data_IF_699013305618
#
_entry.id   IF_699013305618
#
_cell.length_a   1.000
_cell.length_b   1.000
_cell.length_c   1.000
_cell.angle_alpha   90.00
_cell.angle_beta   90.00
_cell.angle_gamma   90.00
#
_symmetry.space_group_name_H-M   'P 1'
#
loop_
_entity.id
_entity.type
_entity.pdbx_description
1 polymer ?
#
# COMPACT_ATOMS: atom_id res chain seq x y z
N UNK A 1 -24.89 -1.18 -3.22
CA UNK A 1 -23.21 -2.25 -3.60
C UNK A 1 -22.94 -2.08 -5.40
N UNK A 2 -21.92 -2.07 -5.84
CA UNK A 2 -21.27 -1.92 -6.98
C UNK A 2 -20.76 -3.57 -7.38
N UNK A 3 -21.58 -4.10 -7.95
CA UNK A 3 -20.61 -5.80 -7.88
C UNK A 3 -19.52 -5.34 -8.89
N UNK A 4 -18.60 -6.09 -8.42
CA UNK A 4 -17.17 -6.06 -8.98
C UNK A 4 -17.23 -6.81 -10.31
N UNK A 5 -17.10 -6.19 -11.46
CA UNK A 5 -17.23 -6.30 -12.56
C UNK A 5 -15.99 -7.35 -12.98
N UNK A 6 -16.40 -8.91 -12.90
CA UNK A 6 -14.63 -10.02 -13.23
C UNK A 6 -15.04 -10.28 -14.41
N UNK A 7 -14.37 -9.63 -15.74
CA UNK A 7 -13.43 -9.81 -16.95
C UNK A 7 -13.34 -11.21 -16.79
N UNK A 8 -13.89 -12.28 -17.60
CA UNK A 8 -13.01 -13.70 -17.85
C UNK A 8 -11.91 -13.21 -18.62
N UNK A 9 -10.88 -14.14 -18.09
CA UNK A 9 -9.56 -14.16 -18.59
C UNK A 9 -9.20 -14.08 -20.18
N UNK A 10 -10.61 -14.26 -20.99
CA UNK A 10 -10.53 -14.26 -22.46
C UNK A 10 -11.04 -13.11 -22.99
N UNK A 11 -11.66 -12.13 -22.02
CA UNK A 11 -11.90 -10.62 -22.98
C UNK A 11 -10.75 -10.27 -23.07
N UNK A 12 -11.01 -9.25 -23.67
CA UNK A 12 -10.19 -8.08 -23.97
C UNK A 12 -8.88 -8.95 -24.70
N UNK A 13 -8.68 -9.81 -25.11
CA UNK A 13 -7.30 -10.26 -25.23
C UNK A 13 -6.11 -10.32 -24.28
N UNK A 14 -7.24 -10.58 -23.22
CA UNK A 14 -5.80 -10.12 -22.37
C UNK A 14 -4.60 -11.30 -21.77
N UNK A 15 -5.32 -12.35 -22.28
CA UNK A 15 -4.33 -13.71 -22.59
C UNK A 15 -3.02 -13.36 -23.57
N UNK A 16 -3.05 -13.01 -24.92
CA UNK A 16 -2.27 -12.26 -25.68
C UNK A 16 -1.46 -11.49 -25.28
N UNK A 17 -2.12 -10.09 -24.51
CA UNK A 17 -1.11 -9.31 -23.57
C UNK A 17 -0.20 -10.21 -22.72
N UNK A 18 -1.20 -10.85 -21.73
CA UNK A 18 0.03 -11.67 -20.43
C UNK A 18 1.20 -12.51 -21.47
N UNK A 19 0.64 -13.17 -22.60
CA UNK A 19 1.77 -14.52 -23.62
C UNK A 19 2.68 -12.95 -24.06
N UNK A 20 2.67 -11.45 -24.14
CA UNK A 20 3.63 -10.22 -24.78
C UNK A 20 4.32 -10.17 -23.20
N UNK A 21 3.60 -10.23 -22.28
CA UNK A 21 4.53 -9.17 -21.00
C UNK A 21 5.59 -9.74 -20.67
N UNK A 22 6.73 -9.05 -20.42
CA UNK A 22 7.84 -9.65 -19.43
C UNK A 22 7.91 -10.00 -18.06
N UNK A 23 6.94 -9.26 -17.40
CA UNK A 23 6.59 -8.72 -16.02
C UNK A 23 5.03 -8.88 -15.78
N UNK A 24 4.71 -9.38 -14.33
CA UNK A 24 3.19 -8.64 -14.25
C UNK A 24 3.41 -8.11 -12.80
N UNK A 25 2.59 -7.34 -12.94
CA UNK A 25 2.58 -6.00 -11.48
C UNK A 25 1.00 -6.31 -10.98
N UNK A 26 0.72 -6.30 -9.41
CA UNK A 26 -0.05 -5.83 -8.51
C UNK A 26 0.06 -4.92 -8.00
N UNK A 27 -0.94 -4.68 -7.42
CA UNK A 27 -1.37 -3.42 -6.06
C UNK A 27 -1.54 -4.39 -4.81
N UNK A 28 -1.31 -4.60 -3.77
CA UNK A 28 -1.51 -5.40 -3.06
C UNK A 28 -3.03 -5.33 -1.74
N UNK A 29 -3.53 -3.61 -1.56
CA UNK A 29 -4.67 -3.79 -0.71
C UNK A 29 -5.60 -4.15 -1.39
N UNK A 30 -6.69 -4.62 -1.02
CA UNK A 30 -8.11 -4.87 -1.82
C UNK A 30 -7.63 -5.24 -3.52
N UNK A 31 -6.33 -5.98 -3.86
CA UNK A 31 -6.05 -7.02 -4.96
C UNK A 31 -5.60 -8.19 -4.51
N UNK A 32 -4.54 -8.06 -4.07
CA UNK A 32 -3.70 -9.39 -3.69
C UNK A 32 -4.76 -10.14 -2.19
N UNK A 33 -4.97 -8.98 -1.09
CA UNK A 33 -5.29 -9.41 0.11
C UNK A 33 -6.28 -7.75 0.22
N UNK A 34 -7.48 -8.60 1.51
CA UNK A 34 -8.16 -7.48 2.33
C UNK A 34 -6.68 -6.42 2.70
N UNK A 35 -7.55 -4.93 2.76
CA UNK A 35 -6.50 -3.82 3.57
C UNK A 35 -6.23 -4.65 4.58
N UNK A 36 -4.19 -4.29 4.36
CA UNK A 36 -3.55 -4.71 5.61
C UNK A 36 -3.89 -6.34 6.53
N UNK A 37 -4.48 -7.49 5.79
CA UNK A 37 -4.71 -8.44 6.36
C UNK A 37 -3.92 -9.90 4.90
N UNK A 38 -3.34 -10.80 6.08
CA UNK A 38 -2.52 -11.83 5.09
C UNK A 38 -3.51 -11.95 4.13
N UNK A 39 -2.81 -12.51 3.02
CA UNK A 39 -3.43 -13.29 1.64
C UNK A 39 -4.04 -14.77 1.97
N UNK A 40 -5.54 -14.78 1.21
CA UNK A 40 -6.03 -15.73 1.77
C UNK A 40 -4.95 -17.07 1.10
N UNK A 41 -5.03 -18.62 1.65
CA UNK A 41 -4.50 -19.61 1.26
C UNK A 41 -4.21 -19.85 -0.24
N UNK A 42 -5.25 -19.63 -0.98
CA UNK A 42 -5.66 -20.02 -2.27
C UNK A 42 -4.96 -18.61 -3.13
N UNK A 43 -5.22 -17.38 -2.52
CA UNK A 43 -4.14 -16.53 -3.80
C UNK A 43 -2.67 -16.92 -3.40
N UNK A 44 -2.15 -17.04 -2.27
CA UNK A 44 -0.78 -17.40 -2.03
C UNK A 44 -0.10 -18.52 -3.00
N UNK A 45 -0.56 -19.19 -3.07
CA UNK A 45 -0.73 -20.86 -3.99
C UNK A 45 -0.60 -20.63 -5.71
N UNK A 46 -1.76 -19.61 -5.70
CA UNK A 46 -2.03 -18.99 -7.33
C UNK A 46 -0.52 -17.70 -7.70
N UNK A 47 -0.80 -16.79 -6.53
CA UNK A 47 0.52 -16.19 -6.45
C UNK A 47 2.42 -16.91 -6.83
N UNK A 48 2.48 -17.94 -5.88
CA UNK A 48 3.79 -18.94 -5.77
C UNK A 48 3.55 -19.53 -7.12
N UNK A 49 2.56 -20.06 -7.50
CA UNK A 49 2.78 -20.46 -9.16
C UNK A 49 2.79 -19.79 -10.46
N UNK A 50 2.47 -18.23 -10.30
CA UNK A 50 2.75 -17.45 -11.15
C UNK A 50 4.14 -16.96 -11.22
N UNK A 51 4.59 -16.67 -9.88
CA UNK A 51 6.28 -15.90 -9.96
C UNK A 51 7.18 -16.88 -10.36
N UNK A 52 6.54 -18.61 -10.24
CA UNK A 52 7.66 -19.74 -10.51
C UNK A 52 7.45 -18.98 -12.15
N UNK A 53 6.83 -18.90 -13.39
CA UNK A 53 6.63 -18.39 -14.22
C UNK A 53 7.29 -17.55 -14.98
N UNK A 54 7.15 -16.36 -14.33
CA UNK A 54 7.12 -15.09 -14.84
C UNK A 54 7.28 -14.19 -13.73
N UNK A 55 8.10 -12.86 -14.16
CA UNK A 55 8.58 -12.31 -13.02
C UNK A 55 7.60 -10.95 -12.46
N UNK A 56 7.41 -10.83 -11.27
CA UNK A 56 6.11 -10.45 -10.28
C UNK A 56 6.58 -9.58 -9.88
N UNK A 57 5.94 -8.18 -9.87
CA UNK A 57 5.73 -7.13 -8.98
C UNK A 57 4.46 -6.93 -8.03
N UNK A 58 5.34 -6.68 -6.63
CA UNK A 58 3.97 -5.73 -5.58
C UNK A 58 4.38 -4.52 -5.77
N UNK A 59 3.76 -3.48 -6.01
CA UNK A 59 3.77 -2.26 -5.75
C UNK A 59 2.48 -1.35 -4.66
N UNK A 60 2.65 -0.97 -3.32
CA UNK A 60 2.00 -0.62 -2.72
C UNK A 60 2.12 0.17 -1.80
N UNK A 61 1.31 0.88 -1.51
CA UNK A 61 1.45 2.23 -0.67
C UNK A 61 1.81 1.99 0.55
N UNK A 62 1.83 0.70 1.01
CA UNK A 62 2.05 -0.35 2.26
C UNK A 62 3.92 -0.63 2.60
N UNK A 63 3.81 -0.16 3.99
CA UNK A 63 5.40 -0.01 4.27
C UNK A 63 6.15 -1.72 4.21
N UNK A 64 7.33 -1.45 4.06
CA UNK A 64 7.99 -3.02 3.74
C UNK A 64 7.59 -3.90 4.95
N UNK A 65 7.16 -3.98 6.22
CA UNK A 65 6.39 -4.84 7.08
C UNK A 65 5.29 -5.61 6.67
N UNK A 66 4.34 -4.33 6.14
CA UNK A 66 3.34 -5.02 5.89
C UNK A 66 3.53 -6.38 4.47
N UNK A 67 4.11 -5.95 3.93
CA UNK A 67 4.62 -6.78 2.58
C UNK A 67 5.56 -8.06 3.09
N UNK A 68 5.93 -8.16 3.85
CA UNK A 68 6.59 -9.02 4.50
C UNK A 68 5.29 -9.97 5.49
N UNK A 69 4.44 -9.56 5.78
CA UNK A 69 3.45 -10.18 6.69
C UNK A 69 2.63 -10.61 5.92
N UNK A 70 1.66 -9.81 4.34
CA UNK A 70 0.53 -10.02 3.80
C UNK A 70 1.32 -10.69 2.78
N UNK A 71 2.28 -10.84 2.07
CA UNK A 71 2.86 -11.67 0.88
C UNK A 71 3.79 -12.51 1.38
N UNK A 72 5.15 -11.62 1.79
CA UNK A 72 6.03 -13.07 1.63
C UNK A 72 6.32 -14.11 2.45
N UNK A 73 5.61 -13.71 3.74
CA UNK A 73 5.30 -14.86 4.81
C UNK A 73 4.07 -15.91 4.47
N UNK A 74 3.33 -15.76 3.56
CA UNK A 74 2.65 -16.54 2.55
C UNK A 74 2.50 -17.66 1.56
N UNK A 75 3.89 -16.97 0.96
CA UNK A 75 4.73 -17.91 -0.16
C UNK A 75 4.80 -19.31 0.13
N UNK A 76 4.10 -20.19 -1.04
CA UNK A 76 5.19 -21.40 -0.65
C UNK A 76 5.94 -21.63 -0.66
N UNK A 77 6.41 -22.62 0.15
CA UNK A 77 7.96 -22.84 0.19
C UNK A 77 8.27 -23.64 -1.36
N UNK A 78 9.41 -23.28 -1.38
CA UNK A 78 10.17 -23.46 -2.54
C UNK A 78 9.69 -22.51 -3.63
N UNK A 79 9.01 -21.81 -3.63
CA UNK A 79 8.63 -20.38 -4.80
C UNK A 79 10.28 -19.69 -5.01
N UNK A 80 10.29 -19.46 -6.34
CA UNK A 80 11.14 -18.75 -7.25
C UNK A 80 11.51 -17.56 -6.64
N UNK A 81 11.89 -16.90 -4.88
CA UNK A 81 11.59 -15.57 -4.87
C UNK A 81 12.44 -14.50 -5.78
N UNK A 82 13.51 -14.95 -6.38
CA UNK A 82 14.27 -14.23 -7.66
C UNK A 82 13.35 -13.78 -8.30
N UNK A 83 12.12 -14.59 -8.80
CA UNK A 83 11.29 -13.47 -9.57
C UNK A 83 9.84 -12.61 -8.78
N UNK A 84 10.58 -12.56 -7.32
CA UNK A 84 9.66 -11.22 -7.26
C UNK A 84 10.16 -9.83 -6.74
N UNK A 85 9.52 -9.07 -7.09
CA UNK A 85 10.10 -7.68 -7.18
C UNK A 85 9.05 -6.73 -6.22
N UNK A 86 9.72 -6.05 -4.97
CA UNK A 86 9.13 -5.47 -3.73
C UNK A 86 8.86 -3.90 -4.20
N UNK A 87 8.20 -3.18 -4.24
CA UNK A 87 7.84 -1.94 -4.21
C UNK A 87 6.97 -0.98 -3.47
N UNK A 88 7.31 -1.28 -1.89
CA UNK A 88 6.73 -0.27 -0.86
C UNK A 88 6.42 1.13 -1.08
N UNK A 89 5.54 1.95 -0.36
CA UNK A 89 5.38 3.01 -0.46
C UNK A 89 5.20 3.95 -1.38
N UNK A 90 4.46 3.05 -2.78
CA UNK A 90 4.45 3.34 -3.47
C UNK A 90 5.51 3.33 -4.67
N UNK A 91 6.51 2.68 -4.93
CA UNK A 91 7.68 2.36 -5.51
C UNK A 91 8.90 3.67 -4.91
N UNK A 92 8.89 4.31 -4.03
CA UNK A 92 10.05 4.80 -3.45
C UNK A 92 10.81 4.40 -2.93
N UNK A 93 10.69 3.07 -2.61
CA UNK A 93 11.55 2.24 -2.39
C UNK A 93 11.39 0.65 -3.06
N UNK A 94 12.42 0.26 -3.60
CA UNK A 94 12.39 -1.49 -4.22
C UNK A 94 13.20 -2.30 -3.55
N UNK A 95 13.12 -3.47 -3.39
CA UNK A 95 14.07 -4.58 -2.95
C UNK A 95 13.55 -6.12 -3.69
N UNK A 96 14.77 -6.55 -3.67
CA UNK A 96 14.79 -7.92 -4.23
C UNK A 96 14.75 -8.56 -3.02
N UNK A 97 14.16 -10.06 -3.10
CA UNK A 97 14.08 -11.12 -2.45
C UNK A 97 14.94 -12.30 -2.23
N UNK A 98 15.93 -12.45 -1.84
CA UNK A 98 16.70 -13.59 -1.81
C UNK A 98 16.34 -14.92 -1.32
N UNK A 99 16.68 -16.38 -1.65
CA UNK A 99 16.47 -17.16 -1.23
C UNK A 99 16.01 -17.59 0.18
N UNK A 100 17.07 -16.69 0.78
CA UNK A 100 16.61 -16.94 2.45
C UNK A 100 15.55 -15.78 2.96
N UNK A 101 14.84 -15.43 2.15
CA UNK A 101 13.48 -14.59 2.41
C UNK A 101 14.56 -12.88 2.85
N UNK A 102 15.76 -12.93 2.94
CA UNK A 102 16.17 -11.47 3.39
C UNK A 102 16.18 -10.79 2.44
N UNK A 103 15.30 -9.14 2.50
CA UNK A 103 15.28 -8.10 1.23
C UNK A 103 16.71 -7.38 1.26
N UNK A 104 17.22 -7.31 -0.53
CA UNK A 104 18.38 -6.73 -0.58
C UNK A 104 17.66 -5.38 -1.47
N UNK A 105 18.02 -4.38 -0.60
CA UNK A 105 17.52 -2.93 -0.62
C UNK A 105 18.25 -2.74 -2.64
N UNK A 106 17.43 -2.29 -3.40
CA UNK A 106 18.12 -1.51 -4.40
C UNK A 106 18.08 -0.64 -4.79
N UNK A 107 16.75 0.24 -3.88
CA UNK A 107 17.08 1.84 -3.47
C UNK A 107 15.89 2.28 -2.53
N UNK A 108 16.39 3.61 -2.24
CA UNK A 108 15.32 4.15 -1.25
C UNK A 108 15.37 5.39 -0.86
N UNK A 109 14.68 6.18 -1.42
CA UNK A 109 13.93 7.72 -1.28
C UNK A 109 13.80 7.82 -0.01
N UNK A 110 14.65 7.86 0.57
CA UNK A 110 14.31 8.24 2.47
C UNK A 110 13.72 9.70 2.53
N UNK A 111 13.17 9.82 3.33
CA UNK A 111 12.83 11.67 3.98
C UNK A 111 13.74 11.86 5.11
N UNK A 112 14.37 13.00 5.17
CA UNK A 112 15.34 13.14 6.37
C UNK A 112 14.41 13.53 7.62
N UNK A 113 14.95 12.81 8.92
CA UNK A 113 14.48 13.56 10.11
C UNK A 113 13.67 15.43 10.44
N UNK A 114 14.31 15.97 9.62
CA UNK A 114 13.72 17.47 9.68
C UNK A 114 12.63 17.87 8.50
N UNK A 115 13.05 17.43 7.55
CA UNK A 115 11.88 17.56 6.58
C UNK A 115 10.76 16.31 6.98
N UNK A 116 10.72 15.23 7.65
CA UNK A 116 9.69 14.41 7.97
C UNK A 116 9.01 15.35 9.13
N UNK A 117 9.32 15.90 9.88
CA UNK A 117 8.74 16.51 10.99
C UNK A 117 8.55 17.81 10.44
N UNK A 118 8.63 18.32 9.09
CA UNK A 118 8.15 19.39 8.56
C UNK A 118 6.42 19.23 7.74
N UNK A 119 6.98 18.06 7.16
CA UNK A 119 5.91 17.39 6.95
C UNK A 119 4.55 16.97 7.80
N UNK A 120 4.70 16.51 9.23
CA UNK A 120 4.23 16.21 10.09
C UNK A 120 3.47 17.21 10.24
N UNK A 121 4.12 18.50 10.29
CA UNK A 121 3.68 19.38 11.63
C UNK A 121 2.68 19.92 10.20
N UNK A 122 2.60 20.08 8.90
CA UNK A 122 1.77 20.60 8.18
C UNK A 122 0.55 19.86 8.07
N UNK A 123 0.54 18.54 8.23
CA UNK A 123 -0.55 17.39 8.22
C UNK A 123 -1.10 17.59 9.52
N UNK A 124 -0.86 17.70 10.69
CA UNK A 124 -1.23 18.09 11.60
C UNK A 124 -2.03 19.36 11.64
N UNK A 125 -1.49 20.56 11.25
CA UNK A 125 -2.19 21.86 11.06
C UNK A 125 -3.24 21.91 10.35
N UNK A 126 -2.98 21.34 9.09
CA UNK A 126 -4.05 21.25 7.93
C UNK A 126 -5.07 20.93 8.62
N UNK A 127 -4.95 19.30 9.12
CA UNK A 127 -6.20 18.50 9.50
C UNK A 127 -6.74 18.90 10.24
N UNK A 128 -6.00 19.95 11.42
CA UNK A 128 -6.38 20.40 12.42
C UNK A 128 -7.72 21.71 12.07
N UNK A 129 -7.33 22.23 11.18
CA UNK A 129 -8.16 24.14 10.23
C UNK A 129 -9.18 23.24 9.73
N UNK A 130 -9.27 22.13 9.42
CA UNK A 130 -10.68 21.65 8.36
C UNK A 130 -11.43 20.95 9.20
N UNK A 131 -11.26 20.48 10.54
CA UNK A 131 -11.67 19.62 11.64
C UNK A 131 -11.87 18.31 11.60
N UNK A 132 -10.33 17.85 10.70
CA UNK A 132 -10.22 16.00 10.03
C UNK A 132 -9.51 15.21 11.37
N UNK A 133 -8.82 16.73 11.89
CA UNK A 133 -7.71 15.56 12.91
C UNK A 133 -8.55 15.31 14.27
N UNK A 134 -8.13 14.14 15.28
CA UNK A 134 -8.55 13.48 16.20
C UNK A 134 -7.71 13.48 17.66
N UNK A 135 -8.40 14.04 18.21
CA UNK A 135 -7.83 14.03 19.44
C UNK A 135 -7.54 12.77 20.21
N UNK A 136 -6.74 12.80 20.94
CA UNK A 136 -6.00 11.31 21.60
C UNK A 136 -7.54 10.92 22.47
N UNK A 137 -8.32 10.03 22.77
CA UNK A 137 -9.12 9.67 23.40
C UNK A 137 -10.86 9.51 22.70
N UNK A 138 -10.94 10.19 21.45
CA UNK A 138 -11.78 10.19 20.57
C UNK A 138 -12.23 8.68 20.03
N UNK A 139 -13.44 8.74 20.45
CA UNK A 139 -14.39 6.91 20.57
C UNK A 139 -14.21 6.85 18.77
N UNK A 140 -13.66 7.59 17.68
CA UNK A 140 -13.74 7.45 16.61
C UNK A 140 -12.22 7.36 15.85
N UNK A 141 -11.09 7.16 16.91
CA UNK A 141 -9.85 7.02 16.69
C UNK A 141 -9.24 5.52 16.61
N UNK A 142 -8.95 4.98 15.84
CA UNK A 142 -8.33 3.72 16.28
C UNK A 142 -6.73 3.77 16.11
N UNK A 143 -5.88 3.64 17.08
CA UNK A 143 -4.17 3.67 17.14
C UNK A 143 -4.01 5.34 15.73
N UNK A 144 -2.77 5.54 15.74
CA UNK A 144 -2.31 6.37 15.27
C UNK A 144 -2.83 7.66 13.98
N UNK A 145 -2.74 8.33 13.82
CA UNK A 145 -3.51 9.07 11.99
C UNK A 145 -2.03 9.37 11.62
N UNK A 146 -0.98 9.64 12.21
CA UNK A 146 0.54 9.51 11.29
C UNK A 146 0.71 8.06 11.35
N UNK A 147 1.59 7.97 10.05
CA UNK A 147 2.91 6.61 10.25
C UNK A 147 3.99 7.24 9.25
N UNK A 148 4.82 7.05 9.37
CA UNK A 148 5.75 7.76 9.36
C UNK A 148 6.59 6.34 8.89
N UNK A 149 6.83 6.00 7.23
CA UNK A 149 7.22 5.26 6.88
C UNK A 149 8.72 4.70 6.11
N UNK A 150 9.52 6.10 6.57
CA UNK A 150 10.45 6.26 6.04
C UNK A 150 10.72 7.12 5.17
N UNK A 151 10.23 6.61 3.57
CA UNK A 151 10.12 7.34 2.02
C UNK A 151 8.82 7.77 1.82
N UNK A 152 7.86 7.67 3.20
CA UNK A 152 6.19 7.79 3.10
C UNK A 152 6.27 9.06 4.24
N UNK A 153 4.84 9.45 4.27
CA UNK A 153 4.30 9.72 5.50
C UNK A 153 2.93 10.02 4.86
N UNK A 154 2.01 9.02 5.90
CA UNK A 154 0.68 8.27 5.60
C UNK A 154 -0.14 9.17 6.75
N UNK A 155 -1.18 9.66 6.13
CA UNK A 155 -2.31 10.42 7.32
C UNK A 155 -3.46 9.61 7.01
N UNK A 156 -4.10 8.81 8.29
CA UNK A 156 -5.25 8.40 8.03
C UNK A 156 -6.29 9.08 9.29
N UNK A 157 -6.82 9.78 9.03
CA UNK A 157 -7.97 10.47 9.48
C UNK A 157 -9.07 9.80 10.67
N UNK A 158 -9.40 8.50 10.63
CA UNK A 158 -9.81 7.73 11.54
C UNK A 158 -8.63 6.77 12.47
N UNK A 159 -7.48 6.94 11.88
CA UNK A 159 -6.14 5.82 12.62
C UNK A 159 -5.89 5.27 11.55
N UNK A 160 -4.93 4.32 11.89
CA UNK A 160 -4.25 3.24 11.13
C UNK A 160 -5.03 1.54 11.10
N UNK A 161 -5.82 2.04 12.23
CA UNK A 161 -6.62 0.33 12.49
C UNK A 161 -7.61 0.67 12.69
N UNK A 162 -8.49 1.78 11.78
CA UNK A 162 -9.82 1.95 11.66
C UNK A 162 -10.72 0.90 10.90
N UNK A 163 -11.50 0.17 10.93
CA UNK A 163 -12.32 -0.87 10.51
C UNK A 163 -12.83 -0.45 8.90
N UNK A 164 -12.87 -0.99 8.54
CA UNK A 164 -13.03 -0.60 6.86
C UNK A 164 -14.66 0.12 6.40
N UNK A 165 -15.65 -0.43 7.41
CA UNK A 165 -16.94 -0.05 7.66
C UNK A 165 -17.09 1.57 7.85
N UNK A 166 -16.05 2.31 8.83
CA UNK A 166 -15.69 3.69 8.87
C UNK A 166 -15.10 4.57 7.96
N UNK A 167 -14.33 3.07 7.50
CA UNK A 167 -12.95 3.91 6.42
C UNK A 167 -13.81 4.39 4.81
N UNK A 168 -15.53 3.61 5.14
CA UNK A 168 -15.73 3.83 3.40
C UNK A 168 -16.87 4.98 4.24
N UNK A 169 -17.33 5.01 4.95
CA UNK A 169 -18.55 6.19 5.64
C UNK A 169 -17.88 7.09 5.27
N UNK A 170 -17.03 7.59 5.90
CA UNK A 170 -16.27 8.94 6.75
C UNK A 170 -15.90 10.11 5.57
N UNK A 171 -15.52 9.71 4.37
CA UNK A 171 -15.48 10.67 2.83
C UNK A 171 -16.15 10.01 1.87
N UNK A 172 -17.47 9.66 1.81
CA UNK A 172 -17.44 9.21 0.37
C UNK A 172 -17.04 9.96 -0.75
N UNK A 173 -17.57 11.14 -0.98
CA UNK A 173 -17.39 12.05 -1.53
C UNK A 173 -15.66 12.13 -2.16
N UNK A 174 -14.90 12.06 -0.85
CA UNK A 174 -13.27 12.18 -1.45
C UNK A 174 -12.88 13.86 -1.63
N UNK A 175 -14.03 14.31 -1.15
CA UNK A 175 -13.64 16.02 -1.04
C UNK A 175 -12.79 16.30 0.57
N UNK A 176 -13.50 15.83 1.69
CA UNK A 176 -12.10 16.24 2.26
C UNK A 176 -11.03 15.95 2.22
N UNK A 177 -10.61 14.18 1.90
CA UNK A 177 -9.20 14.14 1.06
C UNK A 177 -8.97 15.37 0.01
N UNK A 178 -9.31 15.61 -0.75
CA UNK A 178 -8.76 16.44 -1.82
C UNK A 178 -8.66 17.99 -1.26
N UNK A 179 -9.43 18.34 -0.33
CA UNK A 179 -9.16 19.57 0.40
C UNK A 179 -8.11 19.78 1.50
N UNK A 180 -7.72 18.86 1.88
CA UNK A 180 -6.85 18.45 2.52
C UNK A 180 -5.24 18.63 2.05
N UNK A 181 -5.25 17.39 0.93
CA UNK A 181 -4.07 17.16 0.37
C UNK A 181 -3.94 18.78 -0.32
N UNK A 182 -4.66 19.39 -1.24
CA UNK A 182 -4.54 20.68 -1.44
C UNK A 182 -3.62 21.52 -0.54
N UNK A 183 -4.66 21.93 0.40
CA UNK A 183 -3.88 23.17 2.02
C UNK A 183 -2.21 21.79 2.33
N UNK A 184 -2.31 20.77 2.58
CA UNK A 184 -0.72 20.55 2.75
C UNK A 184 0.07 20.84 1.47
N UNK A 185 -0.05 20.69 0.51
CA UNK A 185 0.44 20.93 -0.87
C UNK A 185 0.91 22.50 -0.79
N UNK A 186 -0.01 23.42 0.17
CA UNK A 186 0.55 24.75 -0.03
C UNK A 186 1.13 25.20 1.11
N UNK A 187 1.02 24.59 1.92
CA UNK A 187 1.64 24.79 3.65
C UNK A 187 2.88 24.05 2.95
N UNK A 188 3.37 23.25 1.86
CA UNK A 188 4.98 22.95 2.11
C UNK A 188 5.34 23.42 0.80
N UNK A 189 6.74 23.72 1.11
CA UNK A 189 7.64 24.54 -0.04
C UNK A 189 7.27 23.39 -1.44
N UNK A 190 7.52 24.48 -2.43
CA UNK A 190 8.14 24.20 -3.91
C UNK A 190 9.06 23.13 -3.88
#
# INVERSE_FOLDING_TARGET
MLKPIVHDWNEFNLDLSIAKSSLIAFDLDNTLACSKKPMLKSMAESLSKLIDIIPVAVITGGCLELVKKQILNMLTIGTNLKNIHIMPTNGTSYYRVNNDMSLQSVYEHTIDFKQAQCVIDAIHKCAKNIGVWKEPGDPMLWGEQIENRGSQITFSALGQLAPIEYKKTWDPSGCLKAQLAQSISQALPN
#
